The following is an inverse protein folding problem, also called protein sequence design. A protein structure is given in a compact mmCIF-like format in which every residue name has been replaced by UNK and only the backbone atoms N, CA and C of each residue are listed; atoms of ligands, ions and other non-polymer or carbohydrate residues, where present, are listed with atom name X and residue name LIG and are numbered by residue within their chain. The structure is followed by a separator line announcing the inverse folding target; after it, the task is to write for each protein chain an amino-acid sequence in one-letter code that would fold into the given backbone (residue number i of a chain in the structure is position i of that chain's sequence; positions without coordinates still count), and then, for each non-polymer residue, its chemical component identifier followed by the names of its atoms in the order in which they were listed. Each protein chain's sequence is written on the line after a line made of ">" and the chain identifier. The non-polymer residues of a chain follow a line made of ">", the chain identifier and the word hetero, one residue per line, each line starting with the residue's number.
data_IF_862881657627
#
_entry.id   IF_862881657627
#
_cell.length_a   1.000
_cell.length_b   1.000
_cell.length_c   1.000
_cell.angle_alpha   90.00
_cell.angle_beta   90.00
_cell.angle_gamma   90.00
#
_symmetry.space_group_name_H-M   'P 1'
#
loop_
_entity.id
_entity.type
_entity.pdbx_description
1 polymer ?
#
# COMPACT_ATOMS: atom_id res chain seq x y z
N UNK A 1 75.07 20.44 30.10
CA UNK A 1 74.30 21.62 29.17
C UNK A 1 72.96 21.40 29.13
N UNK A 2 72.31 23.12 29.57
CA UNK A 2 70.99 23.81 28.85
C UNK A 2 69.98 22.29 29.03
N UNK A 3 69.40 23.09 30.06
CA UNK A 3 67.89 23.95 30.04
C UNK A 3 66.26 23.50 29.70
N UNK A 4 65.54 23.59 30.07
CA UNK A 4 64.70 23.97 31.00
C UNK A 4 63.53 24.88 30.95
N UNK A 5 62.26 24.61 31.07
CA UNK A 5 60.90 25.42 31.63
C UNK A 5 59.77 24.19 31.05
N UNK A 6 59.10 23.72 32.21
CA UNK A 6 58.73 24.36 33.64
C UNK A 6 57.61 25.13 33.54
N UNK A 7 56.09 25.15 34.02
CA UNK A 7 55.46 26.31 35.06
C UNK A 7 54.32 27.04 33.90
N UNK A 8 53.39 27.36 34.63
CA UNK A 8 52.19 27.19 35.39
C UNK A 8 51.26 28.20 35.61
N UNK A 9 50.38 28.14 36.54
CA UNK A 9 49.16 28.79 36.54
C UNK A 9 48.78 30.15 36.25
N UNK A 10 47.28 30.74 36.62
CA UNK A 10 46.34 30.41 37.83
C UNK A 10 44.97 31.45 37.02
N UNK A 11 43.95 31.29 37.92
CA UNK A 11 42.72 32.04 38.35
C UNK A 11 43.24 33.76 38.42
N UNK A 12 42.42 34.38 38.36
CA UNK A 12 41.50 35.28 39.38
C UNK A 12 40.54 35.95 39.04
N UNK A 13 39.45 35.85 39.68
CA UNK A 13 37.82 36.76 39.72
C UNK A 13 38.47 38.35 40.25
N UNK A 14 37.56 39.11 39.32
CA UNK A 14 37.54 40.20 39.79
C UNK A 14 35.98 41.43 39.70
N UNK A 15 34.79 41.06 40.75
CA UNK A 15 33.58 41.57 40.63
C UNK A 15 33.76 42.96 41.72
N UNK A 16 33.56 44.43 41.48
CA UNK A 16 33.15 45.49 42.00
C UNK A 16 32.20 46.04 40.67
N UNK A 17 30.74 46.62 41.19
CA UNK A 17 30.43 47.09 41.95
C UNK A 17 30.32 48.29 41.96
N UNK A 18 28.96 49.27 41.59
CA UNK A 18 28.16 50.08 42.11
C UNK A 18 27.28 50.85 41.11
N UNK A 19 25.96 50.99 41.60
CA UNK A 19 25.45 51.52 40.82
C UNK A 19 24.61 53.15 40.82
N UNK A 20 24.12 53.61 41.15
CA UNK A 20 22.62 53.90 40.48
C UNK A 20 22.22 55.41 39.48
N UNK A 21 20.77 55.02 39.43
CA UNK A 21 19.79 56.05 39.74
C UNK A 21 17.88 55.94 38.61
N UNK A 22 17.34 55.41 39.59
CA UNK A 22 16.02 55.27 39.71
C UNK A 22 14.88 56.02 38.37
N UNK A 23 14.23 55.21 37.72
CA UNK A 23 12.51 55.51 38.19
C UNK A 23 12.21 54.64 37.43
N UNK A 24 11.23 54.01 38.21
CA UNK A 24 9.56 53.79 38.32
C UNK A 24 8.77 54.00 37.16
N UNK A 25 7.52 53.27 37.13
CA UNK A 25 6.56 52.67 37.84
C UNK A 25 6.06 51.77 36.60
N UNK A 26 5.17 50.63 36.52
CA UNK A 26 4.32 50.02 37.23
C UNK A 26 3.54 48.97 36.53
N UNK A 27 3.31 47.54 36.50
CA UNK A 27 3.30 47.07 37.98
C UNK A 27 2.47 45.77 38.05
N UNK A 28 2.80 44.44 38.48
CA UNK A 28 1.93 43.80 39.27
C UNK A 28 1.40 42.58 38.38
N UNK A 29 1.60 41.41 38.89
CA UNK A 29 1.61 40.17 39.79
C UNK A 29 1.12 38.85 39.10
N UNK A 30 2.29 38.02 40.62
CA UNK A 30 1.68 37.19 40.97
C UNK A 30 1.59 35.45 40.19
N UNK A 31 2.58 34.99 41.00
CA UNK A 31 2.98 33.64 41.49
C UNK A 31 2.32 32.19 40.76
N UNK A 32 3.24 31.48 40.97
CA UNK A 32 3.55 30.28 41.10
C UNK A 32 3.61 28.79 40.84
N UNK A 33 4.56 28.00 40.87
CA UNK A 33 4.35 25.86 41.13
C UNK A 33 4.28 25.57 40.22
N UNK A 34 4.97 24.15 40.18
CA UNK A 34 4.61 23.09 39.50
C UNK A 34 5.97 22.29 39.18
N UNK A 35 6.49 21.71 39.47
CA UNK A 35 7.10 20.47 38.96
C UNK A 35 6.85 20.23 37.42
N UNK A 36 8.93 19.87 36.82
CA UNK A 36 8.96 18.60 36.35
C UNK A 36 7.79 17.81 35.43
N UNK A 37 8.05 17.62 34.31
CA UNK A 37 8.18 16.21 33.64
C UNK A 37 8.81 16.34 32.19
N UNK A 38 9.08 15.14 31.94
CA UNK A 38 10.46 14.39 31.17
C UNK A 38 9.87 14.76 29.77
N UNK A 39 10.42 15.14 29.24
CA UNK A 39 10.02 15.81 27.50
C UNK A 39 10.71 14.58 26.69
N UNK A 40 10.22 13.51 26.01
CA UNK A 40 10.27 12.50 25.03
C UNK A 40 10.41 13.56 23.79
N UNK A 41 11.63 13.25 23.01
CA UNK A 41 12.18 14.16 21.63
C UNK A 41 10.77 13.27 20.40
N UNK A 42 10.29 14.11 19.92
CA UNK A 42 9.22 13.99 18.87
C UNK A 42 9.86 13.99 17.49
N UNK A 43 9.32 13.27 16.92
CA UNK A 43 10.13 12.19 15.48
C UNK A 43 10.22 13.63 14.11
N UNK A 44 10.81 14.17 13.76
CA UNK A 44 11.00 15.15 12.76
C UNK A 44 10.10 14.80 11.63
N UNK A 45 8.82 15.32 11.09
CA UNK A 45 8.18 14.85 9.69
C UNK A 45 8.76 15.38 9.03
N UNK A 46 8.83 14.59 7.91
CA UNK A 46 9.48 15.23 6.56
C UNK A 46 8.19 15.98 5.87
N UNK A 47 8.59 17.53 6.32
CA UNK A 47 7.57 18.41 5.45
C UNK A 47 7.39 18.18 3.71
N UNK A 48 6.58 18.06 3.36
CA UNK A 48 5.82 18.06 1.95
C UNK A 48 5.75 19.45 1.40
N UNK A 49 6.95 19.70 0.51
CA UNK A 49 6.03 20.56 -0.53
C UNK A 49 5.06 20.29 -1.25
N UNK A 50 4.04 21.31 -1.05
CA UNK A 50 3.02 21.40 -1.86
C UNK A 50 2.61 21.94 -2.82
N UNK A 51 3.28 22.01 -4.30
CA UNK A 51 3.13 22.99 -5.25
C UNK A 51 1.51 23.37 -5.73
N UNK A 52 0.63 24.43 -5.80
CA UNK A 52 -0.41 24.24 -6.41
C UNK A 52 -0.16 25.08 -7.43
N UNK A 53 -1.03 24.39 -8.78
CA UNK A 53 -0.80 24.85 -9.70
C UNK A 53 -2.44 25.86 -10.27
N UNK A 54 -2.37 26.96 -10.26
CA UNK A 54 -3.42 27.82 -10.92
C UNK A 54 -4.35 27.52 -12.32
N UNK A 55 -5.27 28.07 -12.33
CA UNK A 55 -6.68 27.89 -13.43
C UNK A 55 -6.07 28.55 -14.33
N UNK A 56 -6.18 28.01 -15.82
CA UNK A 56 -6.63 28.46 -16.91
C UNK A 56 -7.57 28.07 -17.91
N UNK A 57 -8.92 28.80 -17.74
CA UNK A 57 -9.64 28.85 -18.45
C UNK A 57 -9.56 28.49 -20.20
N UNK A 58 -10.40 28.29 -20.86
CA UNK A 58 -10.66 28.31 -22.25
C UNK A 58 -11.72 28.33 -22.85
N UNK A 59 -12.42 28.78 -23.38
CA UNK A 59 -14.58 28.87 -24.04
C UNK A 59 -14.18 27.79 -25.47
N UNK A 60 -14.94 27.21 -25.37
CA UNK A 60 -15.91 27.14 -26.61
C UNK A 60 -15.62 27.08 -27.79
N UNK A 61 -15.77 25.91 -28.47
CA UNK A 61 -17.36 26.12 -29.39
C UNK A 61 -17.86 24.65 -29.93
N UNK A 62 -19.52 24.68 -30.54
CA UNK A 62 -19.79 23.95 -30.52
C UNK A 62 -19.88 22.81 -31.58
N UNK A 63 -20.69 21.72 -31.89
CA UNK A 63 -21.57 21.11 -32.97
C UNK A 63 -22.34 20.07 -32.69
N UNK A 64 -23.46 20.25 -33.09
CA UNK A 64 -24.28 19.71 -32.99
C UNK A 64 -24.60 18.62 -34.30
N UNK A 65 -24.75 17.05 -33.90
CA UNK A 65 -25.80 16.56 -35.15
C UNK A 65 -25.56 15.11 -34.24
N UNK A 66 -26.83 14.03 -33.27
CA UNK A 66 -28.02 13.17 -33.89
C UNK A 66 -27.81 12.33 -33.87
N UNK A 67 -28.64 11.82 -33.42
CA UNK A 67 -29.14 10.42 -32.79
C UNK A 67 -29.78 9.80 -33.69
N UNK A 68 -28.94 8.42 -34.60
CA UNK A 68 -29.92 6.88 -35.06
C UNK A 68 -29.57 5.72 -33.88
N UNK A 69 -30.69 5.21 -33.04
CA UNK A 69 -30.44 3.75 -32.98
C UNK A 69 -31.72 3.17 -34.19
N UNK A 70 -31.73 1.73 -34.73
CA UNK A 70 -31.93 0.94 -33.42
C UNK A 70 -31.24 -0.50 -33.78
N UNK A 71 -30.83 -1.63 -33.23
CA UNK A 71 -31.77 -2.59 -33.03
C UNK A 71 -31.48 -3.98 -32.33
N UNK A 72 -32.18 -4.73 -31.73
CA UNK A 72 -32.16 -6.11 -31.10
C UNK A 72 -31.66 -7.09 -31.71
N UNK A 73 -31.03 -7.97 -30.87
CA UNK A 73 -30.46 -8.84 -30.95
C UNK A 73 -30.33 -9.95 -30.04
N UNK A 74 -31.72 -10.47 -29.42
CA UNK A 74 -31.35 -11.45 -27.79
C UNK A 74 -30.85 -13.21 -28.45
N UNK A 75 -29.83 -13.55 -27.42
CA UNK A 75 -29.98 -14.95 -27.90
C UNK A 75 -29.49 -15.51 -26.25
N UNK A 76 -30.10 -16.30 -25.73
CA UNK A 76 -29.97 -17.20 -24.75
C UNK A 76 -29.81 -18.23 -24.71
N UNK A 77 -29.61 -18.63 -23.38
CA UNK A 77 -29.03 -20.31 -22.73
C UNK A 77 -27.65 -20.60 -22.59
N UNK A 78 -27.19 -21.62 -21.34
CA UNK A 78 -27.99 -21.65 -20.23
C UNK A 78 -27.44 -21.92 -18.68
N UNK A 79 -27.91 -21.75 -17.78
CA UNK A 79 -27.49 -21.95 -16.65
C UNK A 79 -27.20 -23.36 -16.49
N UNK A 80 -26.51 -23.68 -15.62
CA UNK A 80 -25.89 -24.81 -14.88
C UNK A 80 -26.06 -24.54 -13.37
N UNK A 81 -26.80 -25.66 -12.54
CA UNK A 81 -27.09 -26.24 -11.17
C UNK A 81 -25.95 -25.71 -10.15
N UNK A 82 -26.96 -25.44 -8.94
CA UNK A 82 -26.59 -25.57 -7.66
C UNK A 82 -26.31 -27.10 -7.43
N UNK A 83 -25.34 -27.14 -6.64
CA UNK A 83 -25.39 -28.25 -5.23
C UNK A 83 -24.78 -27.48 -4.07
N UNK A 84 -26.56 -27.63 -3.24
CA UNK A 84 -26.52 -27.10 -1.94
C UNK A 84 -26.17 -28.17 -1.24
N UNK A 85 -25.12 -28.19 -0.29
CA UNK A 85 -24.92 -29.14 0.71
C UNK A 85 -25.75 -28.59 1.94
N UNK A 86 -26.80 -28.98 2.78
CA UNK A 86 -28.02 -28.98 3.59
C UNK A 86 -26.39 -29.03 5.13
N UNK A 87 -26.45 -28.33 6.06
CA UNK A 87 -26.25 -28.68 7.57
C UNK A 87 -27.42 -28.86 8.39
N UNK A 88 -27.44 -29.90 8.68
CA UNK A 88 -28.57 -30.29 9.64
C UNK A 88 -27.86 -29.81 11.07
N UNK A 89 -29.10 -29.45 11.71
CA UNK A 89 -28.82 -28.51 12.83
C UNK A 89 -29.43 -29.49 13.97
N UNK A 90 -28.21 -30.08 14.88
CA UNK A 90 -28.07 -30.82 16.11
C UNK A 90 -28.37 -29.46 17.34
N UNK A 91 -29.17 -29.61 18.15
CA UNK A 91 -29.37 -29.19 19.42
C UNK A 91 -28.66 -29.94 20.48
N UNK A 92 -27.84 -28.89 21.17
CA UNK A 92 -27.22 -29.18 22.48
C UNK A 92 -27.51 -27.74 23.13
N UNK A 93 -28.00 -27.51 24.55
CA UNK A 93 -27.76 -27.00 25.76
C UNK A 93 -27.18 -26.66 26.21
N UNK A 94 -26.72 -25.47 26.66
CA UNK A 94 -25.64 -25.21 27.12
C UNK A 94 -24.70 -25.72 28.47
N UNK A 95 -23.67 -25.36 28.35
CA UNK A 95 -22.93 -25.25 29.47
C UNK A 95 -21.45 -24.46 28.82
N UNK A 96 -21.13 -23.50 30.40
CA UNK A 96 -20.01 -22.64 29.99
C UNK A 96 -19.10 -22.44 29.15
N UNK A 97 -19.12 -22.37 27.59
CA UNK A 97 -17.70 -22.43 26.40
C UNK A 97 -16.72 -21.86 27.02
N UNK A 98 -15.57 -22.31 27.62
CA UNK A 98 -14.28 -22.00 27.45
C UNK A 98 -14.00 -22.23 25.57
N UNK A 99 -14.23 -20.89 24.98
CA UNK A 99 -13.50 -21.05 23.60
C UNK A 99 -12.54 -21.39 23.17
N UNK A 100 -12.99 -22.64 22.60
CA UNK A 100 -11.70 -23.70 22.01
C UNK A 100 -10.97 -22.64 20.87
N UNK A 101 -9.77 -22.40 21.55
CA UNK A 101 -8.80 -21.56 20.48
C UNK A 101 -8.26 -22.03 19.69
N UNK A 102 -8.41 -23.39 19.40
CA UNK A 102 -8.14 -24.05 17.71
C UNK A 102 -9.27 -24.06 17.03
N UNK A 103 -10.69 -23.60 17.24
CA UNK A 103 -11.66 -23.52 16.30
C UNK A 103 -11.57 -22.53 15.52
N UNK A 104 -12.33 -22.46 14.44
CA UNK A 104 -12.28 -21.70 13.17
C UNK A 104 -12.69 -20.40 13.78
N UNK A 105 -11.94 -19.47 13.07
CA UNK A 105 -12.81 -17.94 13.06
C UNK A 105 -14.54 -17.83 12.73
N UNK A 106 -14.87 -16.88 13.74
CA UNK A 106 -16.47 -17.06 13.22
C UNK A 106 -16.85 -15.18 13.01
N UNK A 107 -17.96 -15.20 12.33
CA UNK A 107 -18.23 -13.43 12.54
C UNK A 107 -17.72 -12.67 13.93
N UNK A 108 -18.51 -13.46 15.20
CA UNK A 108 -18.54 -13.12 16.20
C UNK A 108 -17.09 -12.64 16.71
N UNK A 109 -15.89 -13.25 16.49
CA UNK A 109 -14.96 -12.87 16.83
C UNK A 109 -14.00 -11.75 16.75
N UNK A 110 -15.29 -10.98 15.91
CA UNK A 110 -14.89 -9.42 15.32
C UNK A 110 -15.60 -8.33 15.89
N UNK A 111 -14.94 -7.25 15.69
CA UNK A 111 -16.11 -5.95 15.56
C UNK A 111 -16.47 -4.97 14.82
N UNK A 112 -17.08 -4.65 14.16
CA UNK A 112 -17.84 -4.23 13.15
C UNK A 112 -18.14 -2.59 13.09
N UNK A 113 -18.00 -2.02 12.37
CA UNK A 113 -18.67 -0.62 12.03
C UNK A 113 -18.29 0.25 10.56
N UNK A 114 -18.87 1.71 10.64
CA UNK A 114 -18.65 2.20 9.32
C UNK A 114 -17.30 2.14 9.13
N UNK A 115 -16.84 1.91 7.48
CA UNK A 115 -15.90 2.99 7.35
C UNK A 115 -16.50 3.27 5.65
N UNK A 116 -15.32 3.94 5.07
CA UNK A 116 -15.96 4.56 4.08
C UNK A 116 -14.18 5.20 3.29
N UNK A 117 -14.70 5.03 2.23
CA UNK A 117 -13.38 5.62 1.45
C UNK A 117 -13.38 6.11 0.09
N UNK A 118 -13.19 7.61 0.00
CA UNK A 118 -13.44 7.61 -1.26
C UNK A 118 -11.87 7.52 -2.81
N UNK A 119 -12.44 7.05 -3.74
CA UNK A 119 -11.00 6.76 -4.35
C UNK A 119 -11.05 7.71 -5.80
N UNK A 120 -9.98 8.94 -6.16
CA UNK A 120 -10.55 9.39 -7.22
C UNK A 120 -8.84 9.10 -8.60
N UNK A 121 -9.32 9.00 -9.23
CA UNK A 121 -8.24 8.74 -10.31
C UNK A 121 -7.55 10.34 -10.92
N UNK A 122 -6.17 9.99 -11.17
CA UNK A 122 -5.27 11.69 -10.90
C UNK A 122 -5.66 12.67 -12.07
N UNK A 123 -6.34 11.64 -13.22
CA UNK A 123 -7.15 12.68 -13.88
C UNK A 123 -8.59 13.25 -13.63
N UNK A 124 -9.12 12.83 -12.42
CA UNK A 124 -10.61 13.37 -11.75
C UNK A 124 -11.45 12.22 -12.53
N UNK A 125 -10.84 11.53 -13.88
CA UNK A 125 -12.48 10.98 -14.69
C UNK A 125 -13.12 9.73 -14.01
N UNK A 126 -12.37 9.21 -13.25
CA UNK A 126 -13.38 8.32 -12.15
C UNK A 126 -12.78 8.20 -10.81
N UNK A 127 -14.32 8.79 -10.01
CA UNK A 127 -14.35 9.03 -8.73
C UNK A 127 -15.15 7.39 -8.35
N UNK A 128 -14.77 6.86 -6.95
CA UNK A 128 -15.64 5.39 -6.69
C UNK A 128 -15.44 5.80 -4.78
N UNK A 129 -16.65 5.50 -4.27
CA UNK A 129 -17.08 5.64 -2.88
C UNK A 129 -16.80 4.23 -2.59
N UNK A 130 -16.31 3.96 -1.38
CA UNK A 130 -16.58 2.92 -0.99
C UNK A 130 -17.10 2.99 0.33
N UNK A 131 -18.20 2.47 0.58
CA UNK A 131 -19.28 3.14 2.07
C UNK A 131 -19.50 1.48 2.79
N UNK A 132 -19.28 1.40 3.86
CA UNK A 132 -20.42 -0.25 4.03
C UNK A 132 -20.21 -0.48 5.44
N UNK A 133 -20.11 -1.85 6.08
CA UNK A 133 -20.09 -2.38 7.31
C UNK A 133 -17.96 -3.29 7.15
N UNK A 134 -17.48 -2.56 8.17
CA UNK A 134 -16.07 -2.70 7.85
C UNK A 134 -15.49 -3.54 9.63
N UNK A 135 -14.79 -4.54 9.37
CA UNK A 135 -14.00 -5.28 10.48
C UNK A 135 -13.23 -3.85 10.94
N UNK A 136 -13.72 -3.48 12.40
CA UNK A 136 -12.47 -2.53 13.22
C UNK A 136 -11.46 -3.20 14.09
N UNK A 137 -11.63 -4.67 14.50
CA UNK A 137 -10.63 -5.59 14.94
C UNK A 137 -11.31 -6.73 15.90
N UNK A 138 -11.10 -7.21 16.94
CA UNK A 138 -10.98 -8.10 17.58
C UNK A 138 -12.22 -8.08 18.94
N UNK A 139 -13.37 -8.89 19.12
CA UNK A 139 -14.05 -8.67 20.00
C UNK A 139 -13.22 -9.60 21.21
N UNK A 140 -13.66 -9.18 22.37
CA UNK A 140 -13.10 -10.20 23.49
C UNK A 140 -12.99 -11.79 23.34
N UNK A 141 -13.38 -12.70 22.15
CA UNK A 141 -13.46 -13.62 22.17
C UNK A 141 -12.06 -14.19 21.12
N UNK A 142 -12.47 -12.75 19.89
CA UNK A 142 -10.78 -12.83 19.13
C UNK A 142 -9.61 -12.52 19.60
N UNK A 143 -9.51 -12.06 20.93
CA UNK A 143 -8.62 -11.03 21.32
C UNK A 143 -7.68 -12.29 22.07
N UNK A 144 -8.77 -13.63 22.73
CA UNK A 144 -8.44 -14.81 23.10
C UNK A 144 -7.84 -15.71 22.15
N UNK A 145 -8.90 -15.50 21.11
CA UNK A 145 -8.28 -16.84 19.76
C UNK A 145 -7.13 -16.54 19.36
N UNK A 146 -6.89 -15.31 19.00
CA UNK A 146 -5.35 -14.65 18.34
C UNK A 146 -4.44 -15.11 19.28
N UNK A 147 -4.55 -15.39 20.32
CA UNK A 147 -3.02 -16.07 21.19
C UNK A 147 -2.50 -17.33 20.58
N UNK A 148 -3.44 -18.15 20.31
CA UNK A 148 -3.22 -19.27 19.50
C UNK A 148 -2.99 -19.49 18.16
N UNK A 149 -4.49 -19.09 17.69
CA UNK A 149 -4.55 -19.30 15.83
C UNK A 149 -4.02 -18.07 15.50
N UNK A 150 -2.82 -18.12 14.99
CA UNK A 150 -1.92 -16.76 14.05
C UNK A 150 -2.75 -16.98 12.51
N UNK A 151 -3.67 -17.91 12.48
CA UNK A 151 -4.18 -17.94 10.80
C UNK A 151 -5.83 -17.07 11.02
N UNK A 152 -5.38 -16.17 10.86
CA UNK A 152 -6.50 -15.19 10.77
C UNK A 152 -7.55 -15.24 9.24
N UNK A 153 -8.76 -15.68 9.54
CA UNK A 153 -10.16 -16.07 8.59
C UNK A 153 -10.81 -14.50 8.53
N UNK A 154 -10.71 -13.60 7.56
CA UNK A 154 -11.76 -12.37 7.84
C UNK A 154 -13.18 -12.68 7.07
N UNK A 155 -14.08 -13.05 8.18
CA UNK A 155 -15.78 -13.04 7.58
C UNK A 155 -16.24 -12.12 6.02
N UNK A 156 -16.89 -13.02 5.58
CA UNK A 156 -17.19 -12.41 4.10
C UNK A 156 -18.62 -11.54 4.70
N UNK A 157 -18.87 -11.48 5.91
CA UNK A 157 -20.45 -10.95 6.73
C UNK A 157 -20.48 -10.51 7.92
N UNK A 158 -20.94 -9.45 8.28
CA UNK A 158 -21.32 -8.98 9.53
C UNK A 158 -22.23 -10.39 10.50
N UNK A 159 -22.36 -10.48 11.66
CA UNK A 159 -23.28 -11.07 12.41
C UNK A 159 -24.90 -10.90 12.04
N UNK A 160 -25.35 -9.02 10.86
CA UNK A 160 -26.17 -8.78 10.88
C UNK A 160 -26.59 -9.15 9.71
N UNK A 161 -25.75 -9.82 8.95
CA UNK A 161 -26.02 -10.48 7.52
C UNK A 161 -25.21 -9.48 6.37
N UNK A 162 -24.85 -8.18 6.64
CA UNK A 162 -24.70 -7.20 5.65
C UNK A 162 -22.87 -7.53 5.31
N UNK A 163 -22.75 -7.52 4.02
CA UNK A 163 -21.34 -7.82 3.35
C UNK A 163 -20.20 -7.03 3.97
N UNK A 164 -19.18 -7.37 4.31
CA UNK A 164 -18.16 -6.68 4.83
C UNK A 164 -17.53 -5.64 3.46
N UNK A 165 -17.03 -4.75 3.95
CA UNK A 165 -16.37 -3.82 2.82
C UNK A 165 -15.30 -3.55 2.74
N UNK A 166 -14.56 -3.66 3.93
CA UNK A 166 -13.19 -3.68 4.28
C UNK A 166 -12.47 -3.82 5.90
N UNK A 167 -11.66 -3.67 5.89
CA UNK A 167 -10.80 -3.82 6.95
C UNK A 167 -10.48 -2.20 7.81
N UNK A 168 -10.63 -2.12 9.48
CA UNK A 168 -10.56 -0.35 9.30
C UNK A 168 -9.33 -0.23 9.99
N UNK A 169 -8.98 0.79 10.01
CA UNK A 169 -7.71 1.69 10.65
C UNK A 169 -7.25 0.95 11.62
N UNK A 170 -5.44 0.39 11.99
CA UNK A 170 -4.97 -0.43 12.64
C UNK A 170 -5.88 -1.70 13.38
N UNK A 171 -6.50 -2.17 12.63
CA UNK A 171 -7.85 -3.39 13.25
C UNK A 171 -6.94 -4.65 13.91
N UNK A 172 -5.57 -4.95 13.31
CA UNK A 172 -5.10 -6.65 13.56
C UNK A 172 -3.69 -5.95 13.64
N UNK A 173 -3.12 -4.45 14.17
CA UNK A 173 -1.81 -3.90 14.24
C UNK A 173 -1.10 -4.88 15.45
N UNK A 174 0.19 -5.94 14.83
CA UNK A 174 0.97 -5.85 15.83
C UNK A 174 0.56 -7.24 16.61
N UNK A 175 -0.61 -7.96 16.24
CA UNK A 175 -1.14 -8.93 17.05
C UNK A 175 -0.43 -10.39 16.72
N UNK A 176 1.04 -10.44 15.67
CA UNK A 176 1.72 -11.35 15.52
C UNK A 176 1.02 -12.80 14.55
N UNK A 177 -0.08 -12.06 13.57
CA UNK A 177 -0.76 -12.79 12.81
C UNK A 177 0.15 -13.42 11.64
N UNK A 178 0.48 -14.86 11.36
CA UNK A 178 1.28 -15.34 10.37
C UNK A 178 0.54 -15.24 8.65
N UNK A 179 -0.80 -15.95 8.90
CA UNK A 179 -1.33 -15.94 7.13
C UNK A 179 -2.99 -15.37 7.90
N UNK A 180 -3.31 -14.43 6.52
CA UNK A 180 -4.24 -14.10 6.38
C UNK A 180 -5.35 -14.87 5.28
N UNK A 181 -6.56 -14.84 5.55
CA UNK A 181 -7.54 -15.51 4.47
C UNK A 181 -8.60 -14.27 4.57
N UNK A 182 -8.76 -13.53 2.93
CA UNK A 182 -9.48 -12.87 2.84
C UNK A 182 -10.87 -13.50 2.49
N UNK A 183 -12.04 -13.00 2.54
CA UNK A 183 -13.16 -13.08 1.99
C UNK A 183 -13.40 -13.31 0.22
N UNK A 184 -14.59 -13.74 -0.64
CA UNK A 184 -14.31 -14.34 -2.05
C UNK A 184 -15.26 -13.47 -2.51
N UNK A 185 -16.21 -13.08 -2.04
CA UNK A 185 -17.46 -12.51 -2.94
C UNK A 185 -16.91 -10.48 -2.44
N UNK A 186 -16.01 -10.04 -3.24
CA UNK A 186 -15.47 -8.91 -2.62
C UNK A 186 -15.91 -8.19 -3.68
N UNK A 187 -16.52 -8.14 -5.37
CA UNK A 187 -16.83 -8.14 -6.40
C UNK A 187 -18.07 -7.51 -6.35
N UNK A 188 -18.53 -6.15 -6.94
CA UNK A 188 -19.90 -5.95 -7.02
C UNK A 188 -20.45 -5.50 -8.77
N UNK A 189 -21.40 -4.93 -9.30
CA UNK A 189 -21.90 -4.17 -10.33
C UNK A 189 -20.83 -3.26 -10.54
N UNK A 190 -20.77 -2.64 -11.60
CA UNK A 190 -20.58 -1.42 -11.82
C UNK A 190 -20.86 -0.93 -12.97
N UNK A 191 -21.84 0.17 -13.46
CA UNK A 191 -21.47 0.31 -14.68
C UNK A 191 -20.37 1.92 -14.92
N UNK A 192 -19.75 1.51 -15.38
CA UNK A 192 -18.19 2.40 -15.99
C UNK A 192 -18.77 3.11 -16.75
N UNK A 193 -19.04 4.33 -16.81
CA UNK A 193 -19.75 5.43 -17.31
C UNK A 193 -18.46 6.33 -18.22
N UNK A 194 -16.44 5.63 -18.07
CA UNK A 194 -15.82 5.83 -18.60
C UNK A 194 -15.20 5.26 -19.93
N UNK A 195 -15.03 3.91 -20.00
CA UNK A 195 -14.88 3.14 -21.00
C UNK A 195 -16.40 1.80 -21.42
N UNK A 196 -17.16 1.79 -20.50
CA UNK A 196 -18.37 1.39 -20.81
C UNK A 196 -17.72 -0.27 -20.64
N UNK A 197 -16.39 -1.08 -20.61
CA UNK A 197 -16.33 -2.37 -20.42
C UNK A 197 -16.09 -3.06 -19.14
N UNK A 198 -16.30 -2.01 -17.98
CA UNK A 198 -15.90 -3.05 -16.89
C UNK A 198 -17.11 -3.20 -16.15
N UNK A 199 -17.79 -3.98 -16.04
CA UNK A 199 -19.75 -4.30 -15.79
C UNK A 199 -19.33 -4.75 -13.42
N UNK A 200 -17.95 -5.63 -13.71
CA UNK A 200 -17.90 -5.70 -11.75
C UNK A 200 -16.51 -4.98 -11.79
N UNK A 201 -16.56 -4.71 -10.44
CA UNK A 201 -15.29 -3.94 -9.59
C UNK A 201 -15.02 -4.51 -8.23
N UNK A 202 -13.97 -4.37 -7.83
CA UNK A 202 -14.04 -4.75 -6.47
C UNK A 202 -14.09 -3.76 -5.58
N UNK A 203 -14.92 -3.98 -4.15
CA UNK A 203 -15.23 -3.15 -3.16
C UNK A 203 -14.30 -3.42 -1.66
N UNK A 204 -13.72 -3.39 -1.26
CA UNK A 204 -13.37 -4.00 -0.26
C UNK A 204 -11.52 -3.58 -0.18
N UNK A 205 -12.34 -2.68 1.36
CA UNK A 205 -10.38 -1.43 1.40
C UNK A 205 -10.06 -2.01 2.27
N UNK A 206 -8.82 -1.67 2.80
CA UNK A 206 -7.66 -1.94 4.00
C UNK A 206 -6.83 -0.64 4.10
N UNK A 207 -7.39 -0.21 5.20
CA UNK A 207 -7.29 0.82 5.63
C UNK A 207 -5.96 1.00 6.45
N UNK A 208 -5.71 2.29 6.78
CA UNK A 208 -4.19 2.49 7.23
C UNK A 208 -3.59 1.60 8.16
N UNK A 209 -2.71 1.00 8.51
CA UNK A 209 -2.05 0.05 9.89
C UNK A 209 -2.81 -1.23 9.57
N UNK A 210 -4.18 -1.25 9.17
CA UNK A 210 -4.57 -2.15 9.36
C UNK A 210 -4.11 -3.75 9.71
N UNK A 211 -2.46 -3.90 9.08
CA UNK A 211 -2.23 -5.08 9.60
C UNK A 211 -0.47 -5.05 9.97
N UNK A 212 -0.51 -3.68 9.94
CA UNK A 212 1.18 -3.44 10.34
C UNK A 212 2.06 -4.32 11.56
N UNK A 213 2.94 -4.46 11.51
CA UNK A 213 3.77 -4.52 12.63
C UNK A 213 3.36 -6.03 12.97
N UNK A 214 3.03 -7.29 12.02
CA UNK A 214 2.83 -8.60 12.19
C UNK A 214 3.92 -9.89 11.34
N UNK A 215 3.90 -10.92 11.41
CA UNK A 215 4.53 -11.99 10.94
C UNK A 215 4.21 -12.60 9.57
N UNK A 216 3.52 -11.70 8.68
CA UNK A 216 3.03 -12.43 7.33
C UNK A 216 3.97 -12.54 6.59
N UNK A 217 4.07 -14.04 5.85
CA UNK A 217 5.53 -14.24 5.26
C UNK A 217 5.11 -14.43 3.50
N UNK A 218 3.97 -14.55 3.04
CA UNK A 218 3.72 -14.43 1.71
C UNK A 218 2.35 -13.77 1.77
N UNK A 219 1.89 -13.18 0.21
CA UNK A 219 -0.05 -12.76 0.28
C UNK A 219 -0.10 -13.20 -1.16
N UNK A 220 -1.50 -13.66 -1.52
CA UNK A 220 -1.97 -13.85 -2.45
C UNK A 220 -3.02 -12.71 -2.79
N UNK A 221 -3.46 -11.53 -2.73
CA UNK A 221 -4.71 -10.91 -2.78
C UNK A 221 -5.77 -11.62 -3.68
N UNK A 222 -7.02 -11.71 -3.36
CA UNK A 222 -7.71 -12.15 -4.24
C UNK A 222 -8.24 -11.43 -5.10
N UNK A 223 -9.49 -11.44 -6.00
CA UNK A 223 -10.13 -10.22 -6.43
C UNK A 223 -10.93 -9.66 -5.97
N UNK A 224 -11.08 -8.45 -6.11
CA UNK A 224 -12.18 -7.60 -5.17
C UNK A 224 -11.76 -6.42 -4.48
N UNK A 225 -10.19 -6.91 -3.81
CA UNK A 225 -9.40 -5.82 -2.85
C UNK A 225 -9.12 -4.41 -4.18
N UNK A 226 -9.59 -3.22 -3.68
CA UNK A 226 -9.78 -2.07 -4.39
C UNK A 226 -8.44 -1.15 -4.07
N UNK A 227 -8.17 -1.02 -2.81
CA UNK A 227 -7.75 -0.33 -2.33
C UNK A 227 -6.56 -1.04 -1.10
N UNK A 228 -5.37 -0.45 -0.84
CA UNK A 228 -4.60 -1.16 0.32
C UNK A 228 -3.87 0.71 0.73
N UNK A 229 -3.99 0.83 1.62
CA UNK A 229 -3.85 2.73 2.59
C UNK A 229 -2.69 2.33 3.18
N UNK A 230 -2.36 3.74 3.22
CA UNK A 230 -0.83 3.70 4.20
C UNK A 230 -0.70 3.07 4.94
N UNK A 231 0.56 2.22 5.15
CA UNK A 231 1.29 1.27 6.54
C UNK A 231 0.48 0.30 6.20
N UNK A 232 -0.73 -0.31 5.87
CA UNK A 232 -1.59 -1.21 5.68
C UNK A 232 -0.82 -2.83 6.32
N UNK A 233 0.54 -3.26 5.66
CA UNK A 233 0.97 -4.25 5.40
C UNK A 233 2.47 -3.73 5.97
N UNK A 234 2.17 -2.84 6.59
CA UNK A 234 4.34 -2.12 6.97
C UNK A 234 4.53 -3.31 8.17
N UNK A 235 5.97 -3.02 8.44
CA UNK A 235 6.79 -4.40 9.13
C UNK A 235 6.03 -5.91 9.08
N UNK A 236 6.43 -6.26 8.18
CA UNK A 236 5.79 -7.80 8.23
C UNK A 236 7.33 -8.38 7.40
N UNK A 237 6.48 -9.98 7.52
CA UNK A 237 8.12 -10.81 7.02
C UNK A 237 8.07 -10.81 5.59
N UNK A 238 6.99 -10.32 4.66
CA UNK A 238 6.22 -10.90 3.91
C UNK A 238 7.80 -11.07 2.42
N UNK A 239 7.96 -12.17 1.70
CA UNK A 239 8.66 -12.31 0.87
C UNK A 239 8.61 -12.11 -0.51
N UNK A 240 7.22 -12.60 -0.94
CA UNK A 240 6.44 -12.14 -2.44
C UNK A 240 4.89 -12.05 -1.91
N UNK A 241 4.53 -11.51 -2.89
CA UNK A 241 3.04 -10.56 -2.86
C UNK A 241 2.30 -10.68 -4.45
N UNK A 242 1.06 -11.15 -4.61
CA UNK A 242 0.70 -11.50 -5.67
C UNK A 242 -0.84 -10.63 -5.36
N UNK A 243 -0.54 -9.32 -6.74
CA UNK A 243 -1.93 -8.45 -6.38
C UNK A 243 -3.16 -8.32 -7.70
N UNK A 244 -4.15 -8.62 -7.09
CA UNK A 244 -5.38 -8.75 -8.62
C UNK A 244 -5.54 -7.75 -9.46
N UNK A 245 -6.24 -7.74 -10.84
CA UNK A 245 -6.21 -6.83 -11.57
C UNK A 245 -7.49 -5.99 -11.11
N UNK A 246 -8.53 -5.93 -9.79
CA UNK A 246 -8.89 -4.99 -9.79
C UNK A 246 -8.31 -4.18 -8.51
N UNK A 247 -7.68 -4.00 -7.92
CA UNK A 247 -6.44 -3.31 -7.29
C UNK A 247 -6.04 -1.62 -7.79
N UNK A 248 -7.04 -1.19 -7.41
CA UNK A 248 -6.83 0.45 -7.78
C UNK A 248 -5.30 1.26 -7.40
N UNK A 249 -5.07 1.24 -6.21
CA UNK A 249 -4.19 2.25 -5.63
C UNK A 249 -3.43 1.53 -4.38
N UNK A 250 -2.11 0.67 -4.27
CA UNK A 250 -1.08 1.53 -2.46
C UNK A 250 -0.69 2.30 -2.73
N UNK A 251 -1.26 2.40 -0.83
CA UNK A 251 -0.74 4.25 -0.52
C UNK A 251 0.41 3.75 -0.18
N UNK A 252 1.00 5.28 1.16
CA UNK A 252 2.05 5.75 1.30
C UNK A 252 2.72 4.62 2.50
N UNK A 253 3.95 3.87 2.09
CA UNK A 253 4.23 2.35 2.60
C UNK A 253 3.71 1.66 3.02
N UNK A 254 2.77 1.45 2.28
CA UNK A 254 2.03 -0.07 2.67
C UNK A 254 2.59 -1.01 2.39
N UNK A 255 3.83 -1.57 1.73
CA UNK A 255 4.36 -2.64 2.07
C UNK A 255 5.49 -2.39 2.70
N UNK A 256 5.70 -1.41 3.40
CA UNK A 256 7.47 -0.84 3.33
C UNK A 256 7.78 -1.56 4.67
N UNK A 257 9.37 -1.40 4.82
CA UNK A 257 10.23 -2.65 6.10
C UNK A 257 9.42 -4.02 6.22
N UNK A 258 9.81 -5.28 4.70
CA UNK A 258 9.21 -6.21 4.62
C UNK A 258 10.60 -6.86 4.05
N UNK A 259 10.23 -8.37 3.91
CA UNK A 259 11.61 -9.03 2.96
C UNK A 259 11.29 -8.94 1.57
N UNK A 260 10.05 -8.72 0.87
CA UNK A 260 9.81 -8.76 -0.26
C UNK A 260 11.06 -8.47 -1.76
N UNK A 261 10.94 -10.05 -2.06
CA UNK A 261 11.72 -9.93 -3.42
C UNK A 261 10.67 -10.29 -4.49
N UNK A 262 10.02 -10.86 -4.66
CA UNK A 262 8.61 -10.83 -5.82
C UNK A 262 7.81 -10.14 -5.39
N UNK A 263 7.61 -9.31 -6.61
CA UNK A 263 6.47 -8.54 -6.48
C UNK A 263 5.67 -8.48 -7.77
N UNK A 264 4.26 -9.60 -7.59
CA UNK A 264 3.88 -10.16 -8.84
C UNK A 264 2.44 -9.07 -9.31
N UNK A 265 2.68 -7.90 -10.21
CA UNK A 265 1.74 -7.14 -10.04
C UNK A 265 0.79 -7.39 -11.57
N UNK A 266 -0.72 -7.39 -11.36
CA UNK A 266 -1.27 -7.57 -12.92
C UNK A 266 -0.37 -7.06 -13.72
N UNK A 267 -0.95 -7.75 -14.62
CA UNK A 267 -0.53 -6.85 -16.39
C UNK A 267 -1.86 -6.19 -16.82
N UNK A 268 -3.18 -6.39 -16.51
CA UNK A 268 -4.10 -5.50 -17.01
C UNK A 268 -4.59 -4.91 -15.52
N UNK A 269 -5.41 -4.05 -15.52
CA UNK A 269 -6.31 -3.36 -14.44
C UNK A 269 -7.48 -2.86 -14.95
N UNK A 270 -8.10 -3.12 -13.81
CA UNK A 270 -9.87 -2.28 -14.06
C UNK A 270 -9.88 -0.89 -13.74
N UNK A 271 -8.55 -0.44 -13.38
CA UNK A 271 -8.37 1.08 -12.95
C UNK A 271 -6.98 1.38 -13.25
N UNK A 272 -6.51 2.74 -13.37
CA UNK A 272 -5.38 3.43 -13.49
C UNK A 272 -4.65 3.49 -12.12
N UNK A 273 -4.06 2.52 -12.41
CA UNK A 273 -3.03 1.84 -11.24
C UNK A 273 -2.15 2.53 -10.47
N UNK A 274 -1.81 2.79 -9.13
CA UNK A 274 -1.37 3.74 -9.03
C UNK A 274 -0.38 3.16 -7.75
N UNK A 275 0.67 3.72 -7.44
CA UNK A 275 1.93 3.49 -6.57
C UNK A 275 2.13 4.60 -5.62
N UNK A 276 1.83 4.92 -4.74
CA UNK A 276 2.40 5.55 -3.63
C UNK A 276 3.96 5.91 -3.29
N UNK A 277 3.81 6.88 -2.40
CA UNK A 277 5.34 7.07 -1.69
C UNK A 277 5.95 6.17 -0.93
N UNK A 278 7.41 5.60 -1.17
CA UNK A 278 7.75 4.29 0.03
C UNK A 278 6.67 3.41 -0.27
N UNK A 279 5.87 3.04 -0.86
CA UNK A 279 5.05 1.97 -0.93
C UNK A 279 5.21 0.63 -0.49
N UNK A 280 7.24 0.29 -1.64
CA UNK A 280 7.51 -0.65 -1.39
C UNK A 280 8.75 -0.50 -0.41
N UNK A 281 9.16 0.62 0.08
CA UNK A 281 10.12 0.77 0.76
C UNK A 281 10.86 -0.21 1.55
N UNK A 282 12.23 -0.33 1.53
CA UNK A 282 13.27 -1.30 2.64
C UNK A 282 12.66 -2.33 2.41
N UNK A 283 13.08 -3.44 1.57
CA UNK A 283 12.84 -4.38 1.10
C UNK A 283 13.94 -5.41 0.14
N UNK A 284 13.82 -5.98 -0.43
CA UNK A 284 14.60 -6.54 -1.16
C UNK A 284 14.12 -6.95 -2.58
N UNK A 285 13.75 -5.80 -2.94
CA UNK A 285 12.96 -6.18 -4.73
C UNK A 285 13.94 -5.55 -5.74
N UNK A 286 14.58 -6.20 -6.30
CA UNK A 286 15.41 -5.84 -7.69
C UNK A 286 14.70 -5.20 -9.15
N UNK A 287 13.53 -6.10 -9.52
CA UNK A 287 12.88 -5.41 -10.31
C UNK A 287 11.33 -5.67 -10.21
N UNK A 288 10.66 -5.07 -11.09
CA UNK A 288 8.92 -5.04 -10.64
C UNK A 288 8.98 -4.69 -12.73
N UNK A 289 7.36 -5.80 -12.71
CA UNK A 289 6.80 -5.59 -14.00
C UNK A 289 5.45 -4.40 -13.68
N UNK A 290 5.46 -3.59 -14.28
CA UNK A 290 4.23 -2.74 -14.25
C UNK A 290 2.74 -2.63 -14.89
N UNK A 291 2.12 -3.04 -14.75
CA UNK A 291 0.80 -3.18 -15.17
C UNK A 291 0.60 -1.97 -16.89
N UNK A 292 -0.37 -2.44 -17.67
CA UNK A 292 0.21 -1.89 -18.74
C UNK A 292 -0.53 -0.51 -18.29
N UNK A 293 -1.62 -0.54 -17.62
CA UNK A 293 -2.80 0.68 -17.27
C UNK A 293 -1.98 1.32 -16.06
N UNK A 294 -1.13 1.29 -15.97
CA UNK A 294 0.01 2.00 -14.60
C UNK A 294 -0.31 3.97 -14.88
N UNK A 295 -0.95 4.14 -13.90
CA UNK A 295 -1.20 5.83 -14.03
C UNK A 295 -0.48 6.97 -13.11
N UNK A 296 0.60 6.62 -12.22
CA UNK A 296 1.56 6.96 -11.22
C UNK A 296 2.59 5.67 -10.58
N UNK A 297 3.75 6.54 -10.31
CA UNK A 297 4.99 5.85 -9.30
C UNK A 297 5.32 6.76 -8.72
N UNK A 298 5.17 6.89 -7.74
CA UNK A 298 5.99 8.22 -6.87
C UNK A 298 7.38 8.01 -6.86
N UNK A 299 8.33 9.06 -6.84
CA UNK A 299 10.30 9.05 -6.99
C UNK A 299 10.51 7.95 -6.02
N UNK A 300 10.28 7.93 -4.39
CA UNK A 300 10.66 6.98 -3.71
C UNK A 300 9.93 6.00 -3.18
N UNK A 301 8.83 5.33 -3.84
CA UNK A 301 8.21 4.23 -4.29
C UNK A 301 9.12 3.35 -3.69
N UNK A 302 10.15 2.67 -4.43
CA UNK A 302 10.94 1.53 -4.17
C UNK A 302 12.62 2.27 -3.49
N UNK A 303 12.59 3.15 -2.75
CA UNK A 303 13.70 3.60 -1.56
C UNK A 303 14.30 2.44 -0.72
N UNK A 304 15.44 2.33 -0.42
CA UNK A 304 16.09 1.28 0.32
C UNK A 304 16.07 -0.40 -0.08
N UNK A 305 15.92 -0.43 -1.64
CA UNK A 305 15.81 -1.51 -2.52
C UNK A 305 16.97 -2.33 -2.82
N UNK A 306 17.54 -3.10 -3.06
CA UNK A 306 19.03 -3.46 -3.40
C UNK A 306 18.93 -3.31 -5.31
N UNK A 307 17.92 -3.00 -6.02
CA UNK A 307 17.70 -2.93 -7.19
C UNK A 307 18.91 -3.30 -8.16
N UNK A 308 19.07 -3.32 -9.29
CA UNK A 308 19.66 -3.88 -10.40
C UNK A 308 21.03 -3.43 -10.83
N UNK A 309 20.59 -2.05 -10.17
CA UNK A 309 22.19 -1.07 -10.65
C UNK A 309 22.37 -0.54 -8.95
N UNK A 310 23.62 -0.05 -8.60
CA UNK A 310 23.95 0.62 -7.80
C UNK A 310 23.44 2.18 -8.18
N UNK A 311 23.26 3.21 -6.63
CA UNK A 311 22.21 4.33 -6.90
C UNK A 311 23.73 5.45 -7.25
N UNK A 312 23.29 5.59 -8.55
CA UNK A 312 23.93 6.80 -9.23
C UNK A 312 25.39 8.00 -8.04
N UNK A 313 26.28 8.08 -8.64
CA UNK A 313 27.23 9.09 -8.14
C UNK A 313 26.70 10.07 -8.00
N UNK A 314 26.02 10.75 -8.40
CA UNK A 314 25.49 12.24 -9.06
C UNK A 314 23.97 12.72 -8.04
N UNK A 315 23.25 11.21 -7.57
CA UNK A 315 22.18 11.19 -6.69
C UNK A 315 22.67 12.23 -5.21
N UNK A 316 21.40 12.86 -4.81
CA UNK A 316 21.90 13.58 -3.59
C UNK A 316 22.70 13.02 -2.40
N UNK A 317 22.87 13.72 -1.40
CA UNK A 317 23.73 13.17 -0.22
C UNK A 317 22.79 12.07 0.67
N UNK A 318 21.43 12.25 1.08
CA UNK A 318 20.58 11.40 1.52
C UNK A 318 20.24 10.49 1.20
N UNK A 319 20.07 10.52 -0.37
CA UNK A 319 19.91 9.07 -0.93
C UNK A 319 20.99 8.01 -1.38
N UNK A 320 21.95 8.47 -1.18
CA UNK A 320 23.50 7.90 -1.86
C UNK A 320 23.22 7.11 0.33
N UNK A 321 23.28 8.13 1.24
CA UNK A 321 23.69 7.59 2.44
C UNK A 321 22.80 6.36 3.01
N UNK A 322 21.53 6.40 3.00
CA UNK A 322 19.98 5.91 2.94
C UNK A 322 20.07 4.64 1.89
N UNK A 323 19.95 4.80 0.64
CA UNK A 323 19.34 3.96 -0.52
C UNK A 323 20.69 2.92 -0.38
N UNK A 324 19.93 1.93 -1.06
CA UNK A 324 20.41 1.03 -1.43
C UNK A 324 21.03 0.56 -3.20
N UNK A 325 20.21 1.01 -3.77
CA UNK A 325 20.15 0.78 -5.09
C UNK A 325 18.54 1.13 -5.92
N UNK A 326 18.94 0.54 -7.65
CA UNK A 326 18.25 1.39 -8.38
C UNK A 326 16.98 0.28 -8.96
N UNK A 327 15.75 -0.05 -8.76
CA UNK A 327 15.06 -0.70 -9.06
C UNK A 327 14.55 -0.58 -10.25
N UNK A 328 14.46 -1.59 -11.13
CA UNK A 328 14.25 -1.85 -12.48
C UNK A 328 12.25 -1.87 -12.17
N UNK A 329 12.05 -1.01 -13.24
CA UNK A 329 10.49 -1.07 -13.47
C UNK A 329 10.33 -1.32 -14.91
N UNK A 330 10.26 -2.82 -15.34
CA UNK A 330 9.63 -3.23 -16.83
C UNK A 330 8.34 -2.70 -16.97
N UNK A 331 8.50 -2.27 -18.37
CA UNK A 331 6.93 -2.11 -19.08
C UNK A 331 7.21 -1.91 -20.62
N UNK A 332 6.45 -2.91 -21.45
CA UNK A 332 6.19 -2.85 -22.97
C UNK A 332 5.29 -2.01 -23.72
N UNK A 333 4.62 -1.43 -22.64
CA UNK A 333 3.77 0.16 -23.04
C UNK A 333 4.94 1.76 -23.08
N UNK A 334 4.85 1.64 -24.37
CA UNK A 334 5.52 3.15 -24.50
C UNK A 334 4.93 4.47 -24.00
N UNK A 335 3.83 4.25 -23.62
CA UNK A 335 2.62 5.49 -22.75
C UNK A 335 3.49 5.71 -22.23
N UNK A 336 4.35 4.95 -21.19
CA UNK A 336 4.32 4.85 -19.62
C UNK A 336 5.50 5.61 -19.59
N UNK A 337 6.67 5.82 -20.53
CA UNK A 337 7.60 6.64 -20.69
C UNK A 337 7.31 8.04 -20.73
N UNK A 338 6.25 8.42 -21.12
CA UNK A 338 5.49 9.80 -21.60
C UNK A 338 4.67 10.14 -20.71
N UNK A 339 4.60 9.57 -19.62
CA UNK A 339 3.30 10.10 -18.39
C UNK A 339 4.61 10.85 -16.96
N UNK A 340 3.94 11.94 -17.10
CA UNK A 340 5.04 12.84 -15.77
C UNK A 340 5.06 12.26 -14.57
N UNK A 341 3.72 11.42 -14.35
CA UNK A 341 3.78 10.99 -12.79
C UNK A 341 3.96 9.49 -12.42
N UNK A 342 4.99 8.97 -13.67
CA UNK A 342 6.04 7.27 -13.44
C UNK A 342 6.98 8.33 -13.30
N UNK A 343 7.29 8.43 -11.84
CA UNK A 343 8.72 8.95 -11.40
C UNK A 343 10.06 8.14 -12.03
N UNK A 344 11.32 8.08 -12.40
CA UNK A 344 12.39 7.31 -12.73
C UNK A 344 13.66 8.18 -13.22
N UNK A 345 14.95 7.12 -13.25
CA UNK A 345 16.30 7.97 -13.11
C UNK A 345 16.39 8.35 -14.64
N UNK A 346 15.45 8.11 -15.80
CA UNK A 346 15.50 8.83 -17.04
C UNK A 346 14.96 10.47 -16.99
N UNK A 347 13.73 10.88 -15.86
CA UNK A 347 13.44 12.10 -15.42
C UNK A 347 14.61 13.41 -15.80
N UNK A 348 14.49 14.22 -15.54
CA UNK A 348 15.39 16.23 -15.77
C UNK A 348 14.58 16.45 -14.64
N UNK A 349 12.92 16.98 -14.52
CA UNK A 349 12.19 17.53 -13.78
C UNK A 349 12.53 17.46 -11.99
N UNK A 350 13.02 17.93 -11.28
CA UNK A 350 13.02 17.43 -10.01
C UNK A 350 11.90 16.88 -9.42
N UNK A 351 10.87 17.08 -9.56
CA UNK A 351 9.62 16.84 -8.95
C UNK A 351 8.96 15.26 -9.55
N UNK A 352 10.04 14.91 -10.76
CA UNK A 352 9.57 13.78 -11.14
C UNK A 352 10.55 12.74 -11.52
N UNK A 353 11.91 13.21 -10.85
CA UNK A 353 13.36 12.16 -11.03
C UNK A 353 13.49 11.64 -9.96
N UNK A 354 13.24 10.59 -9.84
CA UNK A 354 13.61 9.23 -8.84
C UNK A 354 15.57 9.00 -8.88
N UNK A 355 16.02 8.69 -7.90
CA UNK A 355 16.70 8.41 -7.96
C UNK A 355 17.48 6.60 -7.65
N UNK A 356 16.45 5.95 -7.66
CA UNK A 356 15.95 4.73 -6.98
C UNK A 356 15.49 3.68 -7.52
N UNK A 357 14.84 4.09 -8.62
CA UNK A 357 13.67 3.77 -9.53
C UNK A 357 14.39 4.11 -11.23
N UNK A 358 14.08 3.11 -12.07
CA UNK A 358 14.44 3.16 -13.63
C UNK A 358 13.30 2.69 -14.39
N UNK A 359 12.71 3.06 -15.26
CA UNK A 359 11.88 2.55 -15.97
C UNK A 359 12.72 2.38 -17.26
N UNK A 360 12.38 0.43 -17.83
CA UNK A 360 12.69 -0.03 -18.65
C UNK A 360 12.02 -0.72 -19.60
N UNK A 361 12.42 -0.37 -21.14
CA UNK A 361 11.70 -1.08 -21.74
C UNK A 361 11.72 -2.94 -22.07
N UNK A 362 10.89 -3.20 -22.11
CA UNK A 362 11.21 -4.76 -22.31
C UNK A 362 10.59 -5.66 -21.18
N UNK A 363 10.56 -6.88 -20.84
CA UNK A 363 10.24 -7.47 -19.67
C UNK A 363 11.22 -8.25 -18.34
N UNK A 364 10.61 -7.96 -17.39
CA UNK A 364 11.47 -8.51 -16.34
C UNK A 364 11.96 -9.92 -16.75
N UNK A 365 13.95 -10.25 -17.28
CA UNK A 365 14.52 -11.72 -16.68
C UNK A 365 14.50 -12.04 -15.47
N UNK A 366 14.21 -11.46 -14.42
CA UNK A 366 14.50 -11.83 -13.08
C UNK A 366 13.54 -12.86 -12.31
N UNK A 367 11.75 -12.59 -12.99
CA UNK A 367 10.89 -13.60 -12.14
C UNK A 367 10.78 -14.83 -12.85
N UNK A 368 10.54 -15.72 -11.87
CA UNK A 368 10.38 -17.28 -11.73
C UNK A 368 8.96 -17.30 -12.20
N UNK A 369 8.94 -18.59 -12.84
CA UNK A 369 7.44 -18.99 -13.56
C UNK A 369 6.12 -18.30 -13.41
N UNK A 370 5.54 -17.67 -14.10
CA UNK A 370 4.44 -17.26 -13.60
C UNK A 370 3.54 -17.47 -15.46
N UNK A 371 1.62 -17.20 -14.92
CA UNK A 371 0.91 -17.12 -16.14
C UNK A 371 1.56 -16.77 -17.71
N UNK A 372 2.20 -16.01 -17.44
CA UNK A 372 2.76 -14.99 -19.09
C UNK A 372 3.97 -16.21 -19.43
N UNK A 373 4.23 -17.35 -18.79
CA UNK A 373 5.04 -17.74 -19.04
C UNK A 373 4.76 -19.09 -19.77
N UNK A 374 2.87 -19.49 -20.21
CA UNK A 374 2.52 -20.35 -20.64
C UNK A 374 1.81 -19.89 -21.57
N UNK A 375 1.42 -20.59 -22.44
CA UNK A 375 0.10 -20.33 -23.74
C UNK A 375 -0.88 -21.33 -22.78
N UNK A 376 -2.42 -20.54 -23.60
CA UNK A 376 -3.30 -21.03 -23.29
C UNK A 376 -4.40 -21.56 -24.68
N UNK A 377 -4.87 -22.47 -24.41
CA UNK A 377 -6.15 -22.65 -24.94
C UNK A 377 -7.30 -22.67 -24.28
N UNK A 378 -7.94 -21.65 -23.84
CA UNK A 378 -9.17 -21.91 -22.88
C UNK A 378 -8.57 -21.92 -21.91
N UNK A 379 -8.97 -22.78 -20.86
CA UNK A 379 -8.64 -23.46 -19.36
C UNK A 379 -7.08 -24.25 -19.44
N UNK A 380 -6.69 -24.51 -20.63
CA UNK A 380 -5.69 -25.42 -21.07
C UNK A 380 -4.35 -24.88 -20.95
N UNK A 381 -3.21 -25.74 -20.46
CA UNK A 381 -1.95 -24.72 -20.65
C UNK A 381 -1.27 -26.18 -21.68
N UNK A 382 -1.39 -25.21 -22.90
CA UNK A 382 -1.29 -25.44 -24.12
C UNK A 382 0.98 -25.49 -24.32
N UNK A 383 1.64 -25.09 -24.16
CA UNK A 383 2.52 -24.42 -23.92
C UNK A 383 3.37 -23.37 -22.85
N UNK A 384 4.85 -23.50 -23.57
CA UNK A 384 5.33 -22.23 -23.46
C UNK A 384 5.46 -20.81 -24.21
N UNK A 385 4.70 -19.74 -23.55
CA UNK A 385 5.22 -18.57 -24.19
C UNK A 385 6.87 -18.30 -24.89
N UNK A 386 6.92 -17.13 -25.09
CA UNK A 386 8.28 -16.45 -25.76
C UNK A 386 8.72 -16.25 -23.99
N UNK A 387 8.28 -15.63 -23.47
CA UNK A 387 9.23 -15.44 -21.99
C UNK A 387 9.07 -17.05 -21.38
N UNK A 388 8.48 -17.77 -21.55
CA UNK A 388 8.86 -19.16 -20.56
C UNK A 388 9.79 -20.00 -21.50
N UNK A 389 9.53 -19.64 -22.36
CA UNK A 389 10.71 -20.46 -23.11
C UNK A 389 12.15 -20.15 -22.65
N UNK A 390 12.35 -19.16 -22.11
CA UNK A 390 13.50 -18.02 -22.32
C UNK A 390 13.61 -18.46 -20.66
N UNK A 391 12.65 -18.66 -20.11
CA UNK A 391 12.78 -18.77 -18.38
C UNK A 391 13.57 -20.48 -18.31
N UNK A 392 12.85 -21.41 -18.96
CA UNK A 392 13.13 -22.89 -19.44
C UNK A 392 14.79 -22.87 -19.91
N UNK A 393 15.02 -22.29 -20.98
CA UNK A 393 16.94 -22.35 -21.31
C UNK A 393 17.56 -21.80 -19.50
N UNK A 394 17.24 -21.12 -18.94
CA UNK A 394 17.91 -21.17 -17.86
C UNK A 394 18.13 -22.09 -16.83
N UNK A 395 17.65 -23.18 -16.68
CA UNK A 395 17.32 -24.17 -15.76
C UNK A 395 18.55 -25.25 -16.03
N UNK A 396 18.97 -25.14 -17.25
CA UNK A 396 19.68 -25.96 -17.61
C UNK A 396 21.19 -25.56 -17.56
N UNK A 397 21.75 -24.95 -17.04
CA UNK A 397 22.85 -24.16 -16.93
C UNK A 397 23.18 -23.65 -15.43
#
# INVERSE_FOLDING_TARGET
>A
MKKSRIMAWLLIAMLCISAPMTALAEGEDSKASGASSAVVPEADTLEAAAATEGEAANAGNSGQEEAVAPDSGTQILPETQSVSETAEAADAEGTDGEADASSPWQAEDFTYGMIEHTLSGCNYTREIQVQGTGILGLSDSGKEKIQVNKHLVLPGKAPSGETIVGVGPNAFAKMGIETITFPEDMMIPYDDTVTHTITRRGNFIIKSGAFSDNNLTAMDFPEGILFIDAAAFKNNRMTEVRFPHTLWMIGNQAFASNSLRQVQLPVTCDFQFQIDNMAFADNQIRSVTLPDYTEKVFMYSFFKNPGMEEIPAEAPDKVKAEGAGVVYMYTNNDALFQLDRIHHLGRTAANQKSWVQKLIKGEDTQTVWGIRDFTYEGNTVTGLSESGSRNGRRIKT
#
